data_IF_499740553379
#
_entry.id   IF_499740553379
#
_cell.length_a   1.000
_cell.length_b   1.000
_cell.length_c   1.000
_cell.angle_alpha   90.00
_cell.angle_beta   90.00
_cell.angle_gamma   90.00
#
_symmetry.space_group_name_H-M   'P 1'
#
loop_
_entity.id
_entity.type
_entity.pdbx_description
1 polymer ?
#
# COMPACT_ATOMS: atom_id res chain seq x y z
N UNK A 1 23.49 46.81 -43.20
CA UNK A 1 23.87 45.49 -42.55
C UNK A 1 23.18 45.23 -41.57
N UNK A 2 22.42 44.29 -41.64
CA UNK A 2 21.47 43.61 -40.41
C UNK A 2 21.00 42.00 -40.40
N UNK A 3 21.71 41.50 -40.50
CA UNK A 3 21.93 39.95 -40.56
C UNK A 3 22.69 39.22 -39.82
N UNK A 4 22.32 38.46 -38.76
CA UNK A 4 23.24 37.54 -38.07
C UNK A 4 23.07 37.60 -36.32
N UNK A 5 22.09 37.21 -35.84
CA UNK A 5 21.59 36.86 -34.97
C UNK A 5 20.55 35.88 -34.13
N UNK A 6 19.58 36.31 -35.39
CA UNK A 6 18.30 35.17 -35.71
C UNK A 6 18.29 33.75 -35.36
N UNK A 7 19.12 33.30 -36.31
CA UNK A 7 19.59 31.96 -36.04
C UNK A 7 19.92 31.15 -35.20
N UNK A 8 20.94 31.77 -34.23
CA UNK A 8 21.32 30.85 -32.31
C UNK A 8 20.77 30.71 -32.06
N UNK A 9 19.62 32.31 -31.99
CA UNK A 9 18.26 32.29 -31.05
C UNK A 9 17.31 31.46 -31.35
N UNK A 10 17.02 31.02 -32.08
CA UNK A 10 15.99 30.40 -32.75
C UNK A 10 16.08 29.29 -32.42
N UNK A 11 17.48 28.53 -32.89
CA UNK A 11 18.31 27.12 -31.70
C UNK A 11 17.95 26.86 -29.97
N UNK A 12 18.22 28.06 -29.46
CA UNK A 12 18.09 28.42 -27.99
C UNK A 12 17.12 28.21 -27.66
N UNK A 13 16.01 28.85 -28.08
CA UNK A 13 14.43 28.61 -28.09
C UNK A 13 13.55 27.47 -28.48
N UNK A 14 14.21 26.64 -29.23
CA UNK A 14 13.84 25.21 -30.08
C UNK A 14 14.01 24.11 -28.92
N UNK A 15 15.69 24.50 -28.50
CA UNK A 15 15.95 23.47 -26.67
C UNK A 15 15.64 23.60 -26.11
N UNK A 16 15.01 25.22 -25.44
CA UNK A 16 14.39 25.45 -24.46
C UNK A 16 13.05 24.71 -24.23
N UNK A 17 12.56 24.70 -25.43
CA UNK A 17 11.10 24.03 -25.13
C UNK A 17 11.50 22.50 -25.26
N UNK A 18 12.18 21.95 -26.11
CA UNK A 18 12.08 20.60 -26.06
C UNK A 18 12.50 20.50 -24.62
N UNK A 19 13.74 20.59 -23.66
CA UNK A 19 13.81 21.06 -22.64
C UNK A 19 12.42 20.81 -21.56
N UNK A 20 11.85 21.32 -21.72
CA UNK A 20 10.70 21.78 -20.58
C UNK A 20 9.05 21.03 -21.24
N UNK A 21 9.26 20.74 -21.97
CA UNK A 21 8.29 19.21 -23.01
C UNK A 21 8.72 18.12 -22.24
N UNK A 22 10.42 17.70 -22.37
CA UNK A 22 10.72 16.62 -21.22
C UNK A 22 11.06 16.37 -20.03
N UNK A 23 10.76 17.63 -19.61
CA UNK A 23 10.25 17.84 -17.79
C UNK A 23 9.42 17.95 -17.45
N UNK A 24 8.16 18.41 -18.45
CA UNK A 24 6.79 18.16 -18.15
C UNK A 24 6.09 17.28 -18.69
N UNK A 25 7.03 16.42 -19.69
CA UNK A 25 6.33 14.52 -19.82
C UNK A 25 6.03 13.86 -18.96
N UNK A 26 4.67 13.48 -18.52
CA UNK A 26 4.17 12.55 -17.25
C UNK A 26 4.82 11.38 -17.86
N UNK A 27 5.84 10.90 -17.11
CA UNK A 27 6.30 9.90 -17.34
C UNK A 27 5.05 8.69 -17.05
N UNK A 28 4.66 8.53 -18.69
CA UNK A 28 4.30 7.21 -18.98
C UNK A 28 4.55 5.80 -18.22
N UNK A 29 4.80 5.64 -17.26
CA UNK A 29 4.55 4.43 -16.77
C UNK A 29 3.50 4.30 -16.31
N UNK A 30 2.65 3.44 -17.34
CA UNK A 30 1.35 3.70 -17.61
C UNK A 30 0.32 2.47 -16.19
N UNK A 31 0.07 3.41 -15.31
CA UNK A 31 0.05 3.03 -14.12
C UNK A 31 -0.97 1.78 -14.36
N UNK A 32 -0.99 0.56 -14.59
CA UNK A 32 -2.17 -0.09 -14.77
C UNK A 32 -3.25 -0.05 -13.71
N UNK A 33 -4.65 0.34 -14.23
CA UNK A 33 -5.67 0.75 -13.38
C UNK A 33 -5.92 -0.97 -12.95
N UNK A 34 -5.46 -0.64 -10.90
CA UNK A 34 -5.67 -1.06 -10.20
C UNK A 34 -7.56 -1.73 -10.28
N UNK A 35 -7.86 -3.01 -10.61
CA UNK A 35 -9.40 -2.95 -10.32
C UNK A 35 -9.55 -2.41 -9.10
N UNK A 36 -10.60 -1.44 -9.07
CA UNK A 36 -11.13 -0.73 -7.70
C UNK A 36 -12.15 -1.70 -7.17
N UNK A 37 -12.12 -2.93 -7.21
CA UNK A 37 -13.16 -3.73 -6.24
C UNK A 37 -11.91 -4.24 -5.23
N UNK A 38 -11.81 -3.03 -4.48
CA UNK A 38 -11.04 -3.71 -3.66
C UNK A 38 -12.26 -3.76 -2.93
N UNK A 39 -12.38 -5.18 -2.36
CA UNK A 39 -13.82 -4.97 -1.20
C UNK A 39 -13.56 -4.44 0.02
N UNK A 40 -14.43 -3.47 0.34
CA UNK A 40 -14.77 -2.34 1.64
C UNK A 40 -14.49 -3.77 2.54
N UNK A 41 -13.66 -3.52 3.83
CA UNK A 41 -13.55 -3.96 4.88
C UNK A 41 -14.48 -3.87 6.01
N UNK A 42 -16.16 -4.51 5.51
CA UNK A 42 -16.92 -4.26 6.56
C UNK A 42 -16.94 -4.48 7.90
N UNK A 43 -16.14 -3.32 8.89
CA UNK A 43 -15.81 -3.59 10.14
C UNK A 43 -16.87 -3.53 11.18
N UNK A 44 -18.28 -3.34 11.01
CA UNK A 44 -19.29 -3.17 11.67
C UNK A 44 -19.53 -4.40 12.88
N UNK A 45 -18.97 -5.76 12.29
CA UNK A 45 -19.31 -6.56 13.11
C UNK A 45 -17.99 -6.94 13.72
N UNK A 46 -16.66 -6.91 14.10
CA UNK A 46 -15.53 -6.99 14.60
C UNK A 46 -15.83 -7.42 16.23
N UNK A 47 -15.30 -7.99 16.23
CA UNK A 47 -15.24 -8.22 18.19
C UNK A 47 -14.19 -8.01 18.62
N UNK A 48 -13.99 -7.86 20.04
CA UNK A 48 -13.11 -8.04 20.47
C UNK A 48 -12.25 -8.77 21.69
N UNK A 49 -11.44 -9.30 21.77
CA UNK A 49 -10.97 -10.41 22.28
C UNK A 49 -9.82 -9.53 23.67
N UNK A 50 -10.87 -9.76 24.55
CA UNK A 50 -10.28 -9.71 25.83
C UNK A 50 -8.44 -10.57 26.25
N UNK A 51 -7.85 -9.62 26.73
CA UNK A 51 -6.78 -10.55 26.77
C UNK A 51 -6.47 -10.64 28.60
N UNK A 52 -6.07 -12.09 29.04
CA UNK A 52 -6.09 -12.09 30.60
C UNK A 52 -4.36 -11.12 31.01
N UNK A 53 -4.55 -9.71 31.48
CA UNK A 53 -3.74 -8.97 31.88
C UNK A 53 -3.81 -7.46 31.45
N UNK A 54 -3.62 -6.31 32.25
CA UNK A 54 -4.19 -5.04 31.87
C UNK A 54 -3.28 -4.54 30.80
N UNK A 55 -2.35 -4.86 30.57
CA UNK A 55 -1.11 -3.97 29.50
C UNK A 55 -0.82 -4.86 28.19
N UNK A 56 -1.79 -6.11 28.31
CA UNK A 56 -1.24 -7.24 27.30
C UNK A 56 -2.28 -6.15 25.82
N UNK A 57 -1.51 -5.51 24.87
CA UNK A 57 -1.74 -5.03 23.28
C UNK A 57 -2.01 -6.73 22.14
N UNK A 58 -2.76 -6.11 21.52
CA UNK A 58 -3.28 -7.03 19.78
C UNK A 58 -2.67 -7.97 18.99
N UNK A 59 -2.90 -7.92 17.82
CA UNK A 59 -2.23 -8.38 17.13
C UNK A 59 -0.82 -8.01 17.02
N UNK A 60 0.38 -8.36 17.32
CA UNK A 60 1.78 -7.86 16.56
C UNK A 60 1.69 -8.49 15.28
N UNK A 61 1.51 -9.69 15.09
CA UNK A 61 1.75 -10.80 13.97
C UNK A 61 0.14 -11.34 13.49
N UNK A 62 0.25 -11.51 11.93
CA UNK A 62 -0.45 -12.43 11.49
C UNK A 62 -0.24 -13.87 10.73
N UNK A 63 -0.04 -14.78 10.66
CA UNK A 63 0.13 -15.89 9.88
C UNK A 63 -0.81 -16.98 9.54
N UNK A 64 -0.69 -17.70 8.54
CA UNK A 64 -1.65 -18.75 7.96
C UNK A 64 -0.84 -20.25 7.65
N UNK A 65 -1.06 -21.51 7.94
CA UNK A 65 -0.14 -22.18 7.62
C UNK A 65 -0.70 -22.89 5.89
N UNK A 66 0.11 -23.55 5.73
CA UNK A 66 0.28 -24.03 4.16
C UNK A 66 -0.87 -24.71 3.95
N UNK A 67 -1.58 -25.40 5.17
CA UNK A 67 -3.15 -25.93 3.96
C UNK A 67 -3.85 -24.79 4.60
N UNK A 68 -3.86 -23.72 4.49
CA UNK A 68 -5.37 -22.42 4.28
C UNK A 68 -5.75 -22.43 6.03
N UNK A 69 -5.03 -23.16 6.91
CA UNK A 69 -6.15 -22.72 8.03
C UNK A 69 -5.34 -21.41 9.00
N UNK A 70 -5.87 -21.29 10.25
CA UNK A 70 -5.45 -20.01 10.76
C UNK A 70 -6.72 -18.85 10.45
N UNK A 71 -6.53 -17.83 10.59
CA UNK A 71 -5.61 -16.56 11.12
C UNK A 71 -4.98 -17.24 12.64
N UNK A 72 -3.19 -16.98 12.36
CA UNK A 72 -2.99 -17.43 13.94
C UNK A 72 -2.29 -16.13 14.32
N UNK A 73 -2.31 -15.71 15.11
CA UNK A 73 -1.97 -14.13 15.88
C UNK A 73 -1.20 -14.30 16.68
N UNK A 74 0.01 -13.86 17.05
CA UNK A 74 0.82 -13.65 18.07
C UNK A 74 0.32 -12.29 18.75
N UNK A 75 0.90 -12.05 20.47
CA UNK A 75 0.16 -11.01 20.91
C UNK A 75 1.17 -11.00 22.04
N UNK A 76 1.15 -9.97 22.53
CA UNK A 76 2.17 -8.90 23.28
C UNK A 76 2.88 -9.92 24.20
N UNK A 77 2.47 -11.11 25.00
CA UNK A 77 3.00 -12.04 26.18
C UNK A 77 3.47 -13.26 25.51
N UNK A 78 3.97 -13.36 23.97
CA UNK A 78 4.64 -13.95 23.65
C UNK A 78 3.52 -15.31 22.83
N UNK A 79 2.56 -15.13 23.67
CA UNK A 79 1.13 -16.19 22.69
C UNK A 79 1.31 -16.56 21.29
N UNK A 80 0.82 -17.47 20.92
CA UNK A 80 0.12 -17.37 19.42
C UNK A 80 -1.41 -18.41 19.86
N UNK A 81 -2.20 -17.21 19.22
CA UNK A 81 -3.86 -17.60 19.51
C UNK A 81 -3.99 -18.21 18.04
N UNK A 82 -4.85 -19.46 17.90
CA UNK A 82 -4.98 -19.69 16.84
C UNK A 82 -7.17 -19.40 16.52
N UNK A 83 -7.59 -18.67 15.88
CA UNK A 83 -8.89 -18.86 15.27
C UNK A 83 -9.30 -19.98 14.64
N UNK A 84 -10.42 -20.67 15.89
CA UNK A 84 -11.15 -21.80 15.19
C UNK A 84 -12.40 -21.47 14.48
N UNK A 85 -12.73 -20.59 13.95
CA UNK A 85 -13.93 -20.10 13.54
C UNK A 85 -15.07 -19.90 14.58
N UNK A 86 -16.52 -18.84 13.93
CA UNK A 86 -17.12 -17.99 14.98
C UNK A 86 -17.43 -18.90 16.41
N UNK A 87 -17.96 -20.24 16.29
CA UNK A 87 -18.34 -21.29 17.68
C UNK A 87 -17.28 -21.52 18.49
N UNK A 88 -16.01 -21.50 17.89
CA UNK A 88 -15.06 -21.86 18.71
C UNK A 88 -13.91 -20.92 19.31
N UNK A 89 -14.30 -19.46 18.88
CA UNK A 89 -13.70 -18.26 18.84
C UNK A 89 -12.03 -17.94 18.95
N UNK A 90 -11.21 -17.58 19.71
CA UNK A 90 -9.86 -17.80 19.88
C UNK A 90 -9.36 -18.91 21.06
N UNK A 91 -7.66 -19.42 20.41
CA UNK A 91 -7.70 -20.77 21.36
C UNK A 91 -5.80 -20.67 21.66
N UNK A 92 -5.14 -20.60 22.54
CA UNK A 92 -3.49 -21.03 22.36
C UNK A 92 -3.15 -22.61 22.25
#
# INVERSE_FOLDING_TARGET
MGFRTKLPQALITSCLVAVLLLLLAPCGAAARPVPQTAATIDGSRSQHLPLRGSLLRGPESVAFDGAGAGPYSGVSDGRVLRWNGQARGWST
#
